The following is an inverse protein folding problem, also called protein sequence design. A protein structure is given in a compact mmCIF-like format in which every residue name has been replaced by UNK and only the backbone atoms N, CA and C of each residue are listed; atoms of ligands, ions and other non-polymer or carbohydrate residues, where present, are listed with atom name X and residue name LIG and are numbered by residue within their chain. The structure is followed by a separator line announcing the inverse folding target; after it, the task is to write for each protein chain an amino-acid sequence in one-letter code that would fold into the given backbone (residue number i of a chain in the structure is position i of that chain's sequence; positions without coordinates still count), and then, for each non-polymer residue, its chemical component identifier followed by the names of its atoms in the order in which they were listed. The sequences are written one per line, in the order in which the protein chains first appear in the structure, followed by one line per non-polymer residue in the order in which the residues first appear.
data_IF_513705363085
#
_entry.id   IF_513705363085
#
_cell.length_a   1.000
_cell.length_b   1.000
_cell.length_c   1.000
_cell.angle_alpha   90.00
_cell.angle_beta   90.00
_cell.angle_gamma   90.00
#
_symmetry.space_group_name_H-M   'P 1'
#
loop_
_entity.id
_entity.type
_entity.pdbx_description
1 polymer ?
#
# COMPACT_ATOMS: atom_id res chain seq x y z
N UNK A 1 -16.04 -36.70 -10.96
CA UNK A 1 -16.70 -35.96 -10.27
C UNK A 1 -16.36 -34.95 -9.52
N UNK A 2 -16.56 -33.58 -10.61
CA UNK A 2 -15.73 -32.32 -9.75
C UNK A 2 -16.72 -31.68 -9.47
N UNK A 3 -16.66 -31.24 -7.99
CA UNK A 3 -17.41 -30.82 -6.84
C UNK A 3 -17.55 -28.91 -7.42
N UNK A 4 -18.52 -28.66 -8.06
CA UNK A 4 -18.67 -27.24 -8.21
C UNK A 4 -17.95 -26.31 -7.58
N UNK A 5 -17.54 -25.16 -7.46
CA UNK A 5 -17.44 -24.01 -6.45
C UNK A 5 -19.09 -23.16 -6.55
N UNK A 6 -18.91 -22.64 -5.27
CA UNK A 6 -20.16 -21.79 -5.24
C UNK A 6 -20.46 -20.47 -6.12
N UNK A 7 -21.70 -20.10 -6.67
CA UNK A 7 -21.83 -19.23 -7.83
C UNK A 7 -22.00 -18.23 -6.19
N UNK A 8 -20.93 -17.14 -5.96
CA UNK A 8 -20.77 -15.99 -5.27
C UNK A 8 -22.43 -15.27 -6.42
N UNK A 9 -23.82 -15.82 -5.61
CA UNK A 9 -24.75 -14.23 -5.75
C UNK A 9 -24.34 -13.12 -5.49
N UNK A 10 -24.20 -11.88 -6.37
CA UNK A 10 -24.32 -10.87 -6.28
C UNK A 10 -26.04 -10.23 -6.00
N UNK A 11 -26.21 -10.26 -4.77
CA UNK A 11 -27.22 -9.46 -4.83
C UNK A 11 -27.60 -8.09 -5.30
N UNK A 12 -28.23 -7.28 -6.48
CA UNK A 12 -28.47 -6.59 -6.95
C UNK A 12 -29.54 -5.98 -5.42
N UNK A 13 -28.88 -4.92 -4.80
CA UNK A 13 -29.62 -4.68 -3.44
C UNK A 13 -30.68 -3.68 -3.89
N UNK A 14 -31.99 -3.73 -3.30
CA UNK A 14 -33.11 -2.83 -4.06
C UNK A 14 -32.93 -1.40 -3.78
N UNK A 15 -33.53 -0.31 -4.63
CA UNK A 15 -33.17 1.28 -4.30
C UNK A 15 -33.52 1.63 -2.83
N UNK A 16 -32.40 1.51 -1.95
CA UNK A 16 -32.64 2.00 -0.70
C UNK A 16 -32.33 3.72 -0.68
N UNK A 17 -34.17 4.10 -0.32
CA UNK A 17 -34.34 5.76 -0.10
C UNK A 17 -33.11 6.35 0.92
N UNK A 18 -32.86 7.61 0.57
CA UNK A 18 -31.95 8.00 0.87
C UNK A 18 -31.60 8.77 2.44
N UNK A 19 -32.87 8.78 2.66
CA UNK A 19 -33.17 8.71 4.22
C UNK A 19 -32.62 7.87 5.27
N UNK A 20 -32.18 6.47 4.79
CA UNK A 20 -32.61 5.16 5.64
C UNK A 20 -30.94 4.74 5.26
N UNK A 21 -30.14 5.06 4.75
CA UNK A 21 -28.94 5.01 4.18
C UNK A 21 -28.17 5.81 5.43
N UNK A 22 -28.93 7.32 5.68
CA UNK A 22 -27.56 8.13 6.66
C UNK A 22 -28.04 7.21 8.04
N UNK A 23 -29.37 6.92 8.50
CA UNK A 23 -29.22 6.28 9.42
C UNK A 23 -28.60 5.31 9.98
N UNK A 24 -28.14 4.42 8.95
CA UNK A 24 -27.76 2.93 9.34
C UNK A 24 -26.42 3.55 9.63
N UNK A 25 -25.54 4.28 8.47
CA UNK A 25 -24.30 4.90 8.88
C UNK A 25 -24.22 5.69 9.94
N UNK A 26 -24.83 6.89 10.38
CA UNK A 26 -24.78 6.83 12.27
C UNK A 26 -24.80 5.88 12.91
N UNK A 27 -25.72 4.89 12.88
CA UNK A 27 -26.00 3.97 13.95
C UNK A 27 -24.88 3.25 13.59
N UNK A 28 -23.91 2.75 12.20
CA UNK A 28 -23.05 2.13 12.49
C UNK A 28 -21.65 3.02 13.04
N UNK A 29 -21.14 4.22 12.82
CA UNK A 29 -20.78 5.15 13.31
C UNK A 29 -20.33 4.90 14.85
N UNK A 30 -21.51 5.10 15.40
CA UNK A 30 -22.17 5.34 16.91
C UNK A 30 -21.10 3.89 17.70
N UNK A 31 -22.37 2.61 17.32
CA UNK A 31 -21.83 1.74 17.65
C UNK A 31 -19.94 1.49 17.38
N UNK A 32 -19.64 2.02 16.51
CA UNK A 32 -17.97 1.68 16.70
C UNK A 32 -17.31 2.27 17.24
N UNK A 33 -17.84 3.86 17.46
CA UNK A 33 -17.27 4.60 18.72
C UNK A 33 -17.07 4.01 19.84
N UNK A 34 -18.40 3.37 20.53
CA UNK A 34 -18.66 3.01 22.06
C UNK A 34 -17.52 1.46 21.54
N UNK A 35 -17.33 0.88 20.39
CA UNK A 35 -16.35 0.10 20.44
C UNK A 35 -15.05 0.30 21.28
N UNK A 36 -14.91 1.05 20.60
CA UNK A 36 -13.68 1.93 20.52
C UNK A 36 -13.55 2.27 21.95
N UNK A 37 -14.61 3.40 22.81
CA UNK A 37 -14.49 3.28 23.97
C UNK A 37 -14.36 2.17 25.31
N UNK A 38 -14.40 1.35 24.81
CA UNK A 38 -14.78 0.32 25.24
C UNK A 38 -13.27 -0.77 25.27
N UNK A 39 -12.43 -0.66 24.21
CA UNK A 39 -11.00 -1.19 24.08
C UNK A 39 -10.26 0.03 24.70
N UNK A 40 -10.63 1.09 24.82
CA UNK A 40 -9.64 2.14 25.49
C UNK A 40 -9.10 2.00 26.91
N UNK A 41 -9.69 1.65 28.46
CA UNK A 41 -9.14 1.23 29.13
C UNK A 41 -7.71 -0.08 29.34
N UNK A 42 -8.38 -0.94 28.09
CA UNK A 42 -6.81 -1.95 27.55
C UNK A 42 -5.64 -1.57 27.23
N UNK A 43 -6.06 -0.83 26.13
CA UNK A 43 -5.05 0.20 25.62
C UNK A 43 -4.02 1.03 26.20
N UNK A 44 -4.93 1.87 27.57
CA UNK A 44 -4.27 3.10 28.26
C UNK A 44 -3.42 2.35 29.29
N UNK A 45 -4.10 1.07 29.56
CA UNK A 45 -3.03 0.00 30.74
C UNK A 45 -2.07 -0.64 30.11
N UNK A 46 -2.19 -1.34 28.61
CA UNK A 46 -0.43 -1.80 27.82
C UNK A 46 0.51 -0.86 27.76
N UNK A 47 -0.02 0.82 27.00
CA UNK A 47 0.40 1.57 26.72
C UNK A 47 1.46 2.21 27.93
N UNK A 48 0.51 2.68 29.32
CA UNK A 48 1.19 2.61 30.41
C UNK A 48 1.90 1.35 30.71
N UNK A 49 1.78 0.46 30.86
CA UNK A 49 3.03 -0.83 31.42
C UNK A 49 4.35 -0.29 30.24
N UNK A 50 4.32 -0.54 28.82
CA UNK A 50 5.56 0.37 28.12
C UNK A 50 5.67 1.63 28.73
N UNK A 51 5.39 2.38 28.56
CA UNK A 51 6.12 3.67 29.46
C UNK A 51 6.67 3.59 30.69
N UNK A 52 5.69 3.35 31.55
CA UNK A 52 6.67 3.03 32.93
C UNK A 52 7.68 1.98 32.17
N UNK A 53 7.79 1.14 31.42
CA UNK A 53 8.94 0.06 31.05
C UNK A 53 10.10 1.00 30.43
N UNK A 54 9.88 1.85 29.62
CA UNK A 54 10.49 2.32 29.06
C UNK A 54 11.48 3.70 29.53
N UNK A 55 10.87 4.22 30.72
CA UNK A 55 11.73 5.05 31.68
C UNK A 55 12.67 4.07 32.31
N UNK A 56 12.15 2.87 32.80
CA UNK A 56 13.26 1.76 33.73
C UNK A 56 14.46 1.44 32.26
N UNK A 57 14.12 1.36 31.45
CA UNK A 57 15.25 0.64 30.25
C UNK A 57 14.82 1.88 29.29
N UNK A 58 16.15 2.58 29.28
CA UNK A 58 16.62 3.62 28.02
C UNK A 58 17.30 2.37 26.87
N UNK A 59 16.66 2.67 25.70
CA UNK A 59 17.28 2.13 24.68
C UNK A 59 18.29 2.93 24.17
N UNK A 60 19.16 2.57 24.07
CA UNK A 60 20.61 3.32 23.07
C UNK A 60 20.66 3.45 22.15
N UNK A 61 19.93 4.94 21.47
CA UNK A 61 20.10 5.65 19.98
C UNK A 61 21.58 4.90 19.46
N UNK A 62 21.36 4.68 18.42
CA UNK A 62 22.61 4.72 17.51
C UNK A 62 23.04 6.19 17.11
N UNK A 63 24.34 6.49 17.62
CA UNK A 63 24.90 7.74 16.92
C UNK A 63 25.49 7.34 15.75
N UNK A 64 25.03 8.30 14.85
CA UNK A 64 25.62 8.26 13.52
C UNK A 64 26.58 9.55 12.97
N UNK A 65 27.74 9.16 12.47
CA UNK A 65 28.70 10.41 12.37
C UNK A 65 28.25 11.63 11.56
N UNK A 66 27.05 11.25 10.47
CA UNK A 66 26.76 12.06 9.80
C UNK A 66 24.91 12.12 9.13
N UNK A 67 24.27 12.73 10.58
CA UNK A 67 22.90 12.60 10.86
C UNK A 67 22.57 13.71 9.72
N UNK A 68 21.14 12.65 9.09
CA UNK A 68 20.57 13.35 8.04
C UNK A 68 19.27 13.97 8.42
N UNK A 69 18.50 15.02 7.91
CA UNK A 69 17.07 15.21 8.43
C UNK A 69 16.24 14.31 7.70
N UNK A 70 15.45 13.80 7.86
CA UNK A 70 14.89 13.15 6.98
C UNK A 70 12.75 13.38 7.03
N UNK A 71 12.68 13.98 5.46
CA UNK A 71 11.75 14.44 5.46
C UNK A 71 10.25 13.01 5.09
N UNK A 72 9.04 13.08 5.75
CA UNK A 72 8.51 11.59 5.32
C UNK A 72 7.36 12.12 5.02
N UNK A 73 6.52 11.81 4.08
CA UNK A 73 5.11 11.93 2.95
C UNK A 73 4.19 11.13 4.21
N UNK A 74 2.90 11.29 3.55
CA UNK A 74 2.08 10.09 3.86
C UNK A 74 1.77 9.19 5.32
N UNK A 75 2.08 10.73 6.37
CA UNK A 75 2.22 10.55 8.08
C UNK A 75 1.04 9.86 8.53
N UNK A 76 0.02 9.88 8.22
CA UNK A 76 -1.45 8.64 8.42
C UNK A 76 -0.95 7.41 8.25
N UNK A 77 0.25 6.83 7.30
CA UNK A 77 0.47 5.03 6.81
C UNK A 77 1.15 4.41 7.96
N UNK A 78 0.76 3.54 8.07
CA UNK A 78 1.74 2.78 9.36
C UNK A 78 2.96 2.64 8.77
N UNK A 79 2.99 2.02 7.23
CA UNK A 79 4.59 2.64 6.20
C UNK A 79 5.37 3.38 6.68
N UNK A 80 5.15 4.58 6.99
CA UNK A 80 5.47 5.97 7.07
C UNK A 80 6.31 6.18 8.84
N UNK A 81 5.47 5.77 9.40
CA UNK A 81 6.00 5.34 11.18
C UNK A 81 6.86 4.18 11.19
N UNK A 82 7.07 2.82 10.46
CA UNK A 82 7.89 1.76 10.21
C UNK A 82 9.27 2.53 9.79
N UNK A 83 9.58 3.38 8.78
CA UNK A 83 10.34 4.29 8.17
C UNK A 83 10.54 5.32 9.02
N UNK A 84 10.22 5.64 9.90
CA UNK A 84 10.28 7.44 10.57
C UNK A 84 10.98 5.99 12.12
N UNK A 85 10.16 4.82 12.66
CA UNK A 85 11.07 4.49 13.66
C UNK A 85 12.71 3.88 12.90
N UNK A 86 12.75 3.56 11.50
CA UNK A 86 13.50 2.86 11.46
C UNK A 86 15.07 3.98 11.19
N UNK A 87 15.15 5.42 10.40
CA UNK A 87 15.51 6.52 10.83
C UNK A 87 16.42 6.71 12.10
N UNK A 88 15.17 7.24 12.53
CA UNK A 88 15.94 7.32 14.25
C UNK A 88 16.60 6.17 15.08
N UNK A 89 16.07 5.05 15.32
CA UNK A 89 16.74 4.04 15.46
C UNK A 89 18.30 4.22 14.76
N UNK A 90 18.28 4.33 13.31
CA UNK A 90 20.09 4.57 12.78
C UNK A 90 20.57 6.23 13.50
N UNK A 91 20.07 6.79 14.14
CA UNK A 91 20.82 8.16 14.59
C UNK A 91 19.72 9.61 13.49
N UNK A 92 19.28 9.20 12.70
CA UNK A 92 18.85 10.29 11.98
C UNK A 92 17.61 11.21 12.63
N UNK A 93 17.25 12.09 12.05
CA UNK A 93 15.87 13.13 12.38
C UNK A 93 15.19 13.29 11.59
N UNK A 94 13.76 13.01 11.99
CA UNK A 94 12.59 12.29 10.88
C UNK A 94 11.43 13.55 11.43
N UNK A 95 11.25 13.82 10.23
CA UNK A 95 10.05 15.30 9.97
C UNK A 95 8.76 14.41 9.24
N UNK A 96 7.28 14.69 10.16
CA UNK A 96 6.26 13.78 8.91
C UNK A 96 5.50 15.08 8.62
N UNK A 97 4.94 14.84 7.44
CA UNK A 97 3.75 15.70 6.91
C UNK A 97 2.76 14.83 6.42
N UNK A 98 1.18 15.13 6.15
CA UNK A 98 0.33 14.83 5.80
C UNK A 98 -0.21 16.15 5.39
N UNK A 99 -1.67 15.53 4.76
CA UNK A 99 -2.81 16.46 4.53
C UNK A 99 -3.27 16.93 6.23
N UNK A 100 -3.80 18.19 5.87
CA UNK A 100 -4.47 18.56 7.14
C UNK A 100 -5.67 18.02 7.61
N UNK A 101 -6.61 17.36 6.80
CA UNK A 101 -7.26 16.03 7.00
C UNK A 101 -7.01 15.24 8.22
N UNK A 102 -5.47 14.89 8.16
CA UNK A 102 -5.16 13.70 9.67
C UNK A 102 -3.95 15.00 10.30
N UNK A 103 -4.37 15.74 10.47
CA UNK A 103 -3.60 17.03 11.48
C UNK A 103 -3.40 16.01 12.72
N UNK A 104 -3.94 15.37 13.29
CA UNK A 104 -4.33 14.75 14.41
C UNK A 104 -4.07 13.44 14.04
N UNK A 105 -3.09 12.56 13.34
CA UNK A 105 -2.66 11.25 13.16
C UNK A 105 -1.78 10.69 14.01
N UNK A 106 -2.33 9.92 14.66
CA UNK A 106 -1.45 9.08 16.13
C UNK A 106 0.22 8.71 15.61
N UNK A 107 0.62 8.72 14.60
CA UNK A 107 2.00 8.71 14.32
C UNK A 107 2.68 10.23 15.02
N UNK A 108 2.23 10.92 14.50
CA UNK A 108 2.81 12.19 15.33
C UNK A 108 3.17 11.81 16.75
N UNK A 109 2.88 11.08 17.49
CA UNK A 109 3.12 11.23 18.23
C UNK A 109 4.12 9.79 19.03
N UNK A 110 4.72 8.93 17.54
CA UNK A 110 6.14 8.37 17.76
C UNK A 110 7.14 9.57 18.48
N UNK A 111 7.64 8.33 19.01
CA UNK A 111 9.31 9.30 20.10
C UNK A 111 10.34 9.65 18.78
N UNK A 112 9.87 8.93 17.72
CA UNK A 112 10.62 8.79 16.60
C UNK A 112 10.56 9.85 15.64
N UNK A 113 9.57 10.70 15.82
CA UNK A 113 9.47 11.79 15.39
C UNK A 113 9.27 13.48 15.83
N UNK A 114 10.85 14.04 15.16
CA UNK A 114 10.95 15.13 15.43
C UNK A 114 9.72 16.53 15.61
N UNK A 115 9.50 16.72 14.33
CA UNK A 115 8.37 17.40 13.82
C UNK A 115 7.63 16.95 13.41
N UNK A 116 6.08 17.96 12.99
CA UNK A 116 5.18 17.32 11.99
C UNK A 116 4.53 18.28 11.45
N UNK A 117 4.11 18.40 10.18
CA UNK A 117 3.90 19.53 9.72
C UNK A 117 2.47 19.15 8.54
N UNK A 118 1.50 20.18 8.65
CA UNK A 118 0.52 19.41 7.78
C UNK A 118 0.74 20.43 6.20
N UNK A 119 0.14 19.60 5.24
CA UNK A 119 0.42 20.36 3.57
C UNK A 119 -1.00 20.36 2.98
N UNK A 120 -0.81 21.46 1.85
CA UNK A 120 -2.35 20.98 1.44
C UNK A 120 -2.32 19.16 0.97
N UNK A 121 -3.42 19.06 -0.25
CA UNK A 121 -3.39 17.74 -1.02
C UNK A 121 -2.91 18.47 -2.28
N UNK A 122 -2.42 17.37 -2.92
CA UNK A 122 -1.79 17.36 -3.68
C UNK A 122 -2.09 17.23 -4.84
N UNK A 123 -3.40 17.70 -5.45
CA UNK A 123 -3.73 18.75 -6.71
C UNK A 123 -3.62 20.02 -6.18
N UNK A 124 -3.58 20.95 -5.11
CA UNK A 124 -3.40 21.95 -4.50
C UNK A 124 -2.47 23.13 -5.73
N UNK A 125 -2.24 24.04 -6.44
CA UNK A 125 -1.37 24.49 -6.94
C UNK A 125 -0.21 24.76 -5.24
N UNK A 126 -0.93 24.89 -4.40
CA UNK A 126 -0.20 25.29 -3.06
C UNK A 126 1.02 23.93 -2.56
N UNK A 127 0.90 23.02 -3.25
CA UNK A 127 1.69 21.93 -2.29
C UNK A 127 2.82 21.65 -2.80
N UNK A 128 3.23 22.05 -4.01
CA UNK A 128 4.43 22.09 -3.87
C UNK A 128 5.81 23.07 -2.90
N UNK A 129 5.05 24.35 -3.23
CA UNK A 129 5.34 25.46 -2.61
C UNK A 129 5.49 25.02 -1.03
N UNK A 130 4.85 24.49 -0.36
CA UNK A 130 4.48 23.73 1.01
C UNK A 130 5.46 23.01 1.21
N UNK A 131 5.60 21.68 0.53
CA UNK A 131 6.70 21.09 0.54
C UNK A 131 8.50 21.92 0.64
N UNK A 132 8.63 23.08 -0.19
CA UNK A 132 9.86 23.18 -0.24
C UNK A 132 10.09 24.04 1.07
N UNK A 133 9.10 25.36 1.75
CA UNK A 133 9.50 25.80 2.48
C UNK A 133 9.76 24.88 3.73
N UNK A 134 8.88 23.53 3.68
CA UNK A 134 9.39 22.35 5.19
C UNK A 134 11.04 22.22 4.67
N UNK A 135 11.18 21.74 3.29
CA UNK A 135 12.53 21.43 3.33
C UNK A 135 13.62 22.08 3.92
N UNK A 136 13.63 23.66 3.18
CA UNK A 136 14.19 24.67 3.43
C UNK A 136 14.00 24.76 4.93
N UNK A 137 12.73 25.06 5.76
CA UNK A 137 13.43 25.35 7.05
C UNK A 137 13.90 24.53 7.92
N UNK A 138 13.60 23.66 7.68
CA UNK A 138 13.85 22.01 8.34
C UNK A 138 15.50 21.57 7.54
N UNK A 139 16.06 22.29 7.08
CA UNK A 139 17.40 21.74 6.57
C UNK A 139 17.16 20.17 6.17
N UNK A 140 15.90 19.32 5.29
CA UNK A 140 15.67 18.39 4.82
C UNK A 140 17.02 17.92 3.94
N UNK A 141 18.06 16.60 4.45
CA UNK A 141 18.75 16.40 2.99
C UNK A 141 18.04 15.38 2.48
N UNK A 142 17.02 14.50 3.04
CA UNK A 142 16.32 13.71 2.26
C UNK A 142 15.33 13.67 2.51
N UNK A 143 14.09 13.59 1.50
CA UNK A 143 12.47 13.29 1.20
C UNK A 143 12.26 11.69 0.65
N UNK A 144 11.49 11.57 1.91
CA UNK A 144 10.98 10.03 1.23
C UNK A 144 9.36 10.14 1.38
N UNK A 145 8.74 10.29 0.37
CA UNK A 145 7.39 10.07 -0.07
C UNK A 145 6.65 8.87 0.34
N UNK A 146 5.80 8.68 1.05
CA UNK A 146 5.01 7.54 0.93
C UNK A 146 3.25 7.47 0.57
N UNK A 147 2.71 7.32 -0.33
CA UNK A 147 1.96 8.24 -1.00
C UNK A 147 0.58 7.52 -1.44
N UNK A 148 -0.35 7.52 -1.29
CA UNK A 148 -1.42 7.25 -2.50
C UNK A 148 -1.11 7.03 -3.88
N UNK A 149 -1.95 6.24 -5.00
CA UNK A 149 -1.20 6.55 -6.32
C UNK A 149 -1.38 7.96 -7.07
N UNK A 150 -2.64 8.74 -6.53
CA UNK A 150 -2.55 10.32 -6.86
C UNK A 150 -1.50 10.97 -6.45
N UNK A 151 -1.48 10.89 -5.04
CA UNK A 151 -0.30 11.72 -4.69
C UNK A 151 1.37 11.42 -5.22
N UNK A 152 1.63 10.15 -5.17
CA UNK A 152 2.49 9.78 -6.22
C UNK A 152 2.90 10.16 -7.49
N UNK A 153 2.18 11.14 -8.20
CA UNK A 153 2.20 11.57 -9.12
C UNK A 153 2.78 13.01 -8.59
N UNK A 154 2.06 13.85 -7.44
CA UNK A 154 2.54 15.28 -7.45
C UNK A 154 4.04 14.87 -6.82
N UNK A 155 4.56 14.01 -6.29
CA UNK A 155 5.34 14.08 -5.21
C UNK A 155 6.65 13.66 -6.63
N UNK A 156 6.45 12.88 -7.85
CA UNK A 156 7.47 13.04 -8.66
C UNK A 156 7.13 13.86 -9.71
N UNK A 157 5.94 15.09 -9.55
CA UNK A 157 6.56 16.20 -10.66
C UNK A 157 7.39 17.35 -9.94
N UNK A 158 7.48 17.35 -8.33
CA UNK A 158 7.85 18.31 -7.28
C UNK A 158 9.54 17.74 -7.20
N UNK A 159 9.79 16.55 -7.55
CA UNK A 159 10.93 16.27 -7.35
C UNK A 159 12.18 17.08 -7.92
N UNK A 160 12.07 17.80 -9.05
CA UNK A 160 12.84 18.44 -9.63
C UNK A 160 13.01 19.89 -8.86
N UNK A 161 12.00 20.27 -8.48
CA UNK A 161 12.16 21.46 -7.84
C UNK A 161 12.84 21.47 -6.28
N UNK A 162 12.43 20.01 -5.76
CA UNK A 162 13.50 19.90 -4.37
C UNK A 162 14.64 19.42 -5.03
N UNK A 163 15.13 19.21 -5.43
CA UNK A 163 16.52 18.59 -6.01
C UNK A 163 17.52 19.41 -5.38
N UNK A 164 17.79 20.62 -6.08
CA UNK A 164 18.92 21.53 -4.88
C UNK A 164 18.83 21.45 -3.60
N UNK A 165 18.37 21.50 -2.82
CA UNK A 165 17.51 20.86 -1.54
C UNK A 165 17.80 19.81 -1.05
N UNK A 166 17.65 18.50 -1.40
CA UNK A 166 17.39 17.24 -0.85
C UNK A 166 17.29 16.57 -1.84
N UNK A 167 18.00 15.33 -1.46
CA UNK A 167 17.31 14.18 -2.62
C UNK A 167 15.83 13.67 -2.60
N UNK A 168 15.32 13.27 -3.54
CA UNK A 168 13.88 12.40 -3.53
C UNK A 168 13.71 11.18 -3.73
N UNK A 169 12.98 10.27 -2.87
CA UNK A 169 13.24 8.79 -2.94
C UNK A 169 12.22 8.68 -3.93
N UNK A 170 12.14 8.78 -4.74
CA UNK A 170 11.16 8.63 -6.10
C UNK A 170 11.60 8.60 -7.18
N UNK A 171 10.55 7.84 -8.26
CA UNK A 171 11.03 7.39 -9.54
C UNK A 171 10.85 9.34 -10.07
N UNK A 172 11.13 9.33 -11.44
CA UNK A 172 10.67 10.39 -11.78
C UNK A 172 9.56 10.50 -12.81
N UNK A 173 8.68 12.11 -13.10
CA UNK A 173 7.38 11.62 -13.61
C UNK A 173 7.37 11.19 -14.87
N UNK A 174 7.86 10.66 -15.77
CA UNK A 174 8.02 10.33 -16.90
C UNK A 174 8.00 8.29 -16.68
N UNK A 175 9.14 7.85 -15.75
CA UNK A 175 9.14 6.51 -15.48
C UNK A 175 7.84 6.17 -14.53
N UNK A 176 7.65 6.81 -13.70
CA UNK A 176 6.24 6.79 -13.13
C UNK A 176 4.90 6.39 -13.53
N UNK A 177 5.27 7.69 -14.74
CA UNK A 177 3.56 7.58 -16.05
C UNK A 177 4.08 6.04 -16.59
N UNK A 178 5.08 5.55 -17.10
CA UNK A 178 5.09 4.57 -17.55
C UNK A 178 5.08 2.96 -16.87
N UNK A 179 5.66 3.15 -15.45
CA UNK A 179 5.55 2.06 -14.59
C UNK A 179 3.93 2.10 -13.74
N UNK A 180 2.96 2.85 -13.72
CA UNK A 180 1.64 3.25 -13.06
C UNK A 180 1.14 2.96 -14.13
N UNK A 181 1.35 3.12 -15.41
CA UNK A 181 0.40 2.58 -16.84
C UNK A 181 0.63 0.48 -17.11
N UNK A 182 -0.62 0.24 -16.54
CA UNK A 182 -0.35 -1.70 -16.74
C UNK A 182 0.44 -1.95 -18.43
N UNK A 183 -0.29 -1.31 -19.14
CA UNK A 183 0.23 -1.61 -20.60
C UNK A 183 1.52 -1.08 -20.80
N UNK A 184 2.17 0.15 -20.52
CA UNK A 184 3.69 0.54 -20.53
C UNK A 184 4.76 -0.17 -20.35
N UNK A 185 4.41 -0.45 -18.79
CA UNK A 185 5.23 -1.41 -18.03
C UNK A 185 5.06 -2.34 -18.47
N UNK A 186 3.98 -3.39 -19.01
CA UNK A 186 4.38 -4.84 -19.18
C UNK A 186 4.83 -5.01 -21.17
N UNK A 187 5.08 -3.61 -21.55
CA UNK A 187 6.27 -3.60 -23.39
C UNK A 187 7.05 -3.22 -22.18
N UNK A 188 7.39 -2.15 -21.24
CA UNK A 188 8.50 -2.08 -20.69
C UNK A 188 9.92 -3.29 -20.41
N UNK A 189 8.75 -4.38 -19.56
CA UNK A 189 9.52 -5.35 -19.00
C UNK A 189 9.51 -6.38 -20.17
N UNK A 190 8.70 -6.82 -21.21
CA UNK A 190 8.94 -7.51 -22.02
C UNK A 190 9.89 -7.09 -23.12
N UNK A 191 10.67 -5.62 -23.48
CA UNK A 191 11.67 -5.18 -23.99
C UNK A 191 12.69 -5.60 -23.47
N UNK A 192 12.41 -5.98 -21.67
CA UNK A 192 13.83 -6.48 -21.50
C UNK A 192 14.11 -8.08 -21.78
N UNK A 193 13.01 -8.54 -21.97
CA UNK A 193 12.95 -10.21 -22.13
C UNK A 193 12.15 -10.63 -20.96
N UNK A 194 11.35 -9.93 -19.81
CA UNK A 194 11.06 -10.37 -18.38
C UNK A 194 9.94 -10.82 -18.84
N UNK A 195 9.16 -11.93 -17.91
CA UNK A 195 7.80 -12.68 -18.18
C UNK A 195 7.04 -11.91 -17.51
N UNK A 196 5.83 -11.67 -18.51
CA UNK A 196 4.59 -10.52 -18.00
C UNK A 196 3.67 -11.22 -18.70
N UNK A 197 2.26 -11.31 -18.49
CA UNK A 197 1.14 -11.55 -19.28
C UNK A 197 1.15 -10.98 -20.99
N UNK A 198 0.55 -11.54 -21.61
CA UNK A 198 0.54 -11.28 -22.95
C UNK A 198 -0.60 -9.80 -22.64
N UNK A 199 -0.51 -9.01 -23.25
CA UNK A 199 -1.55 -8.18 -23.35
C UNK A 199 -1.51 -6.55 -24.31
N UNK A 200 -2.58 -6.16 -24.66
CA UNK A 200 -3.18 -5.59 -25.73
C UNK A 200 -3.53 -4.15 -25.50
N UNK A 201 -3.42 -2.91 -25.84
CA UNK A 201 -4.13 -2.00 -25.43
C UNK A 201 -5.69 -1.65 -26.46
N UNK A 202 -6.21 -1.49 -25.47
CA UNK A 202 -8.22 -1.08 -25.73
C UNK A 202 -8.27 0.21 -25.91
N UNK A 203 -8.48 0.82 -27.19
CA UNK A 203 -8.88 2.29 -27.15
C UNK A 203 -10.60 1.66 -27.92
N UNK A 204 -10.86 1.19 -28.28
CA UNK A 204 -12.21 0.99 -28.69
C UNK A 204 -12.74 -0.39 -28.87
N UNK A 205 -14.07 -0.89 -28.18
CA UNK A 205 -14.27 -1.87 -28.25
C UNK A 205 -14.19 -3.34 -29.69
N UNK A 206 -14.58 -2.45 -29.98
CA UNK A 206 -13.94 -3.33 -31.61
C UNK A 206 -12.74 -3.98 -31.99
N UNK A 207 -11.34 -3.57 -31.34
CA UNK A 207 -10.65 -4.37 -31.59
C UNK A 207 -10.62 -5.64 -30.37
N UNK A 208 -11.62 -5.19 -29.66
CA UNK A 208 -11.50 -6.78 -28.62
C UNK A 208 -12.79 -8.20 -29.59
N UNK A 209 -13.78 -7.10 -30.00
CA UNK A 209 -14.73 -7.99 -30.97
C UNK A 209 -13.83 -8.70 -31.89
N UNK A 210 -13.12 -8.21 -32.53
CA UNK A 210 -12.32 -8.92 -33.88
C UNK A 210 -11.06 -9.63 -32.76
N UNK A 211 -10.77 -9.57 -32.27
CA UNK A 211 -9.54 -10.00 -31.66
C UNK A 211 -10.09 -11.63 -32.17
N UNK A 212 -8.94 -12.19 -32.59
CA UNK A 212 -8.97 -14.33 -32.29
C UNK A 212 -8.10 -14.86 -31.00
N UNK A 213 -9.40 -15.08 -30.09
CA UNK A 213 -8.97 -16.20 -29.09
C UNK A 213 -8.72 -17.71 -29.80
N UNK A 214 -8.91 -17.51 -30.69
CA UNK A 214 -8.63 -19.05 -31.04
C UNK A 214 -7.41 -19.76 -30.70
N UNK A 215 -6.32 -19.22 -30.95
CA UNK A 215 -4.80 -19.18 -30.67
C UNK A 215 -4.42 -18.97 -29.09
N UNK A 216 -5.07 -18.76 -28.49
CA UNK A 216 -5.26 -18.01 -27.07
C UNK A 216 -4.72 -19.65 -25.92
N UNK A 217 -4.38 -19.35 -25.25
CA UNK A 217 -3.72 -20.91 -24.07
C UNK A 217 -4.41 -20.29 -23.00
N UNK A 218 -4.80 -19.11 -22.41
CA UNK A 218 -5.39 -18.86 -21.15
C UNK A 218 -6.50 -17.39 -21.87
N UNK A 219 -7.87 -17.72 -20.97
CA UNK A 219 -8.54 -16.58 -21.47
C UNK A 219 -7.65 -15.30 -20.83
N UNK A 220 -8.54 -14.21 -21.21
CA UNK A 220 -8.15 -12.77 -21.02
C UNK A 220 -8.76 -11.82 -20.20
N UNK A 221 -8.45 -10.83 -19.23
CA UNK A 221 -9.53 -9.81 -19.11
C UNK A 221 -9.12 -8.64 -19.45
N UNK A 222 -9.91 -7.43 -18.99
CA UNK A 222 -10.19 -6.43 -19.29
C UNK A 222 -9.93 -5.62 -18.08
N UNK A 223 -9.15 -4.61 -17.88
CA UNK A 223 -8.89 -3.92 -16.61
C UNK A 223 -8.81 -2.46 -17.13
N UNK A 224 -9.22 -1.64 -16.50
CA UNK A 224 -8.82 -0.31 -17.11
C UNK A 224 -7.63 0.28 -16.98
N UNK A 225 -6.62 1.09 -17.39
CA UNK A 225 -5.64 1.83 -17.16
C UNK A 225 -5.38 3.14 -16.60
N UNK A 226 -6.51 4.23 -16.05
CA UNK A 226 -7.05 4.67 -15.58
C UNK A 226 -7.52 4.22 -14.37
N UNK A 227 -7.21 4.92 -13.40
CA UNK A 227 -7.95 4.40 -11.64
C UNK A 227 -9.40 4.23 -12.05
N UNK A 228 -10.31 3.33 -11.63
CA UNK A 228 -11.54 3.05 -11.79
C UNK A 228 -11.77 2.09 -10.32
N UNK A 229 -12.30 2.86 -9.37
CA UNK A 229 -12.75 1.94 -8.16
C UNK A 229 -13.82 1.32 -8.17
N UNK A 230 -14.62 1.65 -9.32
CA UNK A 230 -16.05 0.30 -9.29
C UNK A 230 -15.25 -0.56 -9.99
N UNK A 231 -15.01 -1.02 -10.81
CA UNK A 231 -14.68 -2.01 -11.84
C UNK A 231 -13.16 -2.63 -11.77
N UNK A 232 -12.62 -2.24 -11.04
CA UNK A 232 -10.85 -2.31 -10.60
C UNK A 232 -11.05 -4.12 -10.31
N UNK A 233 -11.85 -4.79 -9.64
CA UNK A 233 -12.28 -6.16 -9.27
C UNK A 233 -12.84 -6.81 -9.85
N UNK A 234 -13.02 -6.81 -11.62
CA UNK A 234 -13.96 -7.29 -11.93
C UNK A 234 -13.41 -8.02 -12.87
N UNK A 235 -12.71 -9.33 -12.66
CA UNK A 235 -11.69 -9.99 -13.63
C UNK A 235 -13.40 -10.95 -14.98
N UNK A 236 -13.93 -10.25 -15.52
CA UNK A 236 -14.74 -11.13 -16.27
C UNK A 236 -13.42 -11.94 -17.41
N UNK A 237 -13.50 -12.95 -17.52
CA UNK A 237 -12.94 -13.38 -18.54
C UNK A 237 -13.11 -13.59 -19.80
N UNK A 238 -12.68 -13.78 -21.00
CA UNK A 238 -13.09 -13.62 -22.13
C UNK A 238 -12.03 -15.03 -22.87
N UNK A 239 -12.87 -15.04 -24.13
CA UNK A 239 -14.04 -14.86 -24.84
C UNK A 239 -15.27 -15.04 -23.97
N UNK A 240 -16.40 -14.56 -24.12
CA UNK A 240 -17.87 -15.40 -22.93
C UNK A 240 -18.09 -16.33 -23.98
N UNK A 241 -19.14 -17.31 -23.73
CA UNK A 241 -20.06 -18.02 -23.92
C UNK A 241 -20.07 -18.04 -25.97
N UNK A 242 -20.29 -16.55 -26.11
CA UNK A 242 -20.56 -16.72 -27.18
C UNK A 242 -20.17 -14.97 -27.81
N UNK A 243 -19.76 -14.89 -29.11
CA UNK A 243 -19.44 -13.78 -29.77
C UNK A 243 -20.25 -12.85 -29.19
N UNK A 244 -21.29 -13.07 -29.12
CA UNK A 244 -22.42 -11.96 -29.16
C UNK A 244 -22.55 -11.28 -27.72
N UNK A 245 -22.52 -12.16 -26.51
CA UNK A 245 -22.42 -11.89 -25.50
C UNK A 245 -20.40 -11.27 -25.15
N UNK A 246 -19.71 -11.70 -25.83
CA UNK A 246 -18.35 -10.70 -25.69
C UNK A 246 -18.57 -9.59 -26.12
N UNK A 247 -19.26 -9.02 -27.13
CA UNK A 247 -19.53 -8.01 -27.75
C UNK A 247 -20.84 -7.01 -26.81
N UNK A 248 -21.66 -8.07 -26.61
CA UNK A 248 -22.51 -6.71 -24.99
C UNK A 248 -21.67 -6.52 -24.17
N UNK A 249 -20.45 -7.40 -23.45
CA UNK A 249 -20.30 -7.13 -22.57
C UNK A 249 -18.91 -5.97 -22.58
N UNK A 250 -18.19 -5.91 -23.56
CA UNK A 250 -17.21 -5.01 -24.31
C UNK A 250 -18.07 -3.72 -24.58
N UNK A 251 -19.09 -3.77 -25.46
CA UNK A 251 -19.75 -2.08 -25.20
C UNK A 251 -20.54 -1.65 -24.26
N UNK A 252 -20.53 -2.42 -23.16
CA UNK A 252 -20.95 -2.14 -21.69
C UNK A 252 -19.63 -1.33 -20.95
N UNK A 253 -18.79 -1.27 -21.41
CA UNK A 253 -17.12 -0.94 -20.80
C UNK A 253 -17.20 0.44 -21.31
N UNK A 254 -16.72 1.86 -20.74
CA UNK A 254 -16.56 3.30 -21.01
C UNK A 254 -15.01 3.40 -21.90
N UNK A 255 -14.79 2.18 -22.52
CA UNK A 255 -13.82 2.20 -23.36
C UNK A 255 -13.56 3.27 -24.36
N UNK A 256 -12.76 3.51 -24.53
CA UNK A 256 -12.35 4.85 -25.35
C UNK A 256 -10.69 5.10 -25.39
N UNK A 257 -10.64 6.47 -26.48
CA UNK A 257 -9.23 6.72 -26.33
C UNK A 257 -8.41 7.90 -25.20
N UNK A 258 -9.73 8.29 -24.86
CA UNK A 258 -9.55 8.87 -23.56
C UNK A 258 -9.59 8.21 -22.05
N UNK A 259 -10.23 7.27 -22.31
CA UNK A 259 -10.16 6.49 -21.16
C UNK A 259 -9.74 4.33 -21.54
N UNK A 260 -8.47 4.10 -21.97
CA UNK A 260 -7.67 3.24 -22.25
C UNK A 260 -7.91 2.10 -21.56
N UNK A 261 -8.02 1.25 -21.95
CA UNK A 261 -8.27 -0.46 -21.10
C UNK A 261 -6.87 -1.17 -21.54
N UNK A 262 -6.62 -2.33 -20.84
CA UNK A 262 -5.72 -3.26 -20.77
C UNK A 262 -6.33 -4.87 -21.18
N UNK A 263 -6.13 -5.40 -22.00
CA UNK A 263 -6.92 -6.78 -22.37
C UNK A 263 -5.79 -7.70 -21.98
N UNK A 264 -5.51 -8.10 -21.15
CA UNK A 264 -4.20 -9.18 -19.99
C UNK A 264 -4.92 -10.50 -19.94
N UNK A 265 -4.01 -11.39 -20.31
CA UNK A 265 -4.27 -12.26 -20.09
C UNK A 265 -4.24 -12.76 -19.02
N UNK A 266 -5.25 -14.14 -18.59
CA UNK A 266 -5.24 -14.20 -17.43
C UNK A 266 -4.28 -15.10 -16.65
N UNK A 267 -3.97 -14.83 -15.34
CA UNK A 267 -2.69 -15.96 -15.14
C UNK A 267 -2.98 -16.43 -13.84
N UNK A 268 -3.71 -17.49 -13.61
CA UNK A 268 -4.37 -18.34 -12.39
C UNK A 268 -3.17 -18.80 -11.63
N UNK A 269 -2.94 -18.36 -10.63
CA UNK A 269 -2.32 -18.90 -9.63
C UNK A 269 -1.91 -18.17 -8.21
N UNK A 270 -0.89 -18.29 -7.80
CA UNK A 270 -0.36 -17.79 -6.19
C UNK A 270 -0.14 -16.24 -6.45
N UNK A 271 -0.85 -14.87 -5.90
CA UNK A 271 -0.05 -13.78 -6.41
C UNK A 271 0.80 -13.48 -5.20
N UNK A 272 1.72 -12.67 -5.77
CA UNK A 272 2.73 -12.13 -4.93
C UNK A 272 2.80 -11.02 -5.01
N UNK A 273 3.28 -10.27 -3.60
CA UNK A 273 3.48 -8.56 -3.62
C UNK A 273 5.07 -8.36 -2.80
N UNK A 274 5.84 -7.37 -4.14
CA UNK A 274 7.42 -6.94 -3.55
C UNK A 274 7.49 -5.56 -3.28
N UNK A 275 8.21 -5.04 -2.83
CA UNK A 275 8.63 -3.62 -2.57
C UNK A 275 10.12 -3.51 -2.12
N UNK A 276 10.37 -2.79 -2.90
CA UNK A 276 12.12 -2.73 -3.40
C UNK A 276 12.24 -1.26 -3.11
N UNK A 277 13.15 -0.68 -2.45
CA UNK A 277 13.95 0.79 -2.55
C UNK A 277 15.48 0.26 -3.24
N UNK A 278 15.43 1.17 -4.32
CA UNK A 278 16.26 1.41 -5.76
C UNK A 278 17.00 2.66 -5.88
N UNK A 279 18.21 2.40 -6.10
CA UNK A 279 19.41 3.46 -6.76
C UNK A 279 20.14 3.20 -7.55
N UNK A 280 19.87 4.17 -8.69
CA UNK A 280 20.68 4.04 -10.11
C UNK A 280 21.41 2.08 -10.40
N UNK A 281 19.92 2.19 -10.63
CA UNK A 281 19.82 0.35 -11.01
C UNK A 281 20.22 -0.98 -10.16
N UNK A 282 20.11 -0.25 -8.73
CA UNK A 282 20.81 -1.41 -7.87
C UNK A 282 19.44 -1.57 -6.89
N UNK A 283 18.78 -2.80 -6.79
CA UNK A 283 18.07 -2.87 -5.31
C UNK A 283 19.06 -2.88 -3.31
N UNK A 284 18.79 -2.06 -3.21
CA UNK A 284 19.28 -1.68 -2.14
C UNK A 284 18.29 -2.63 -0.93
N UNK A 285 17.31 -2.80 -0.69
CA UNK A 285 16.36 -3.26 -0.26
C UNK A 285 14.98 -3.76 -0.43
N UNK A 286 14.90 -5.37 -0.12
CA UNK A 286 13.66 -6.14 -1.02
C UNK A 286 13.64 -7.00 -0.16
N UNK A 287 11.59 -7.04 -0.37
CA UNK A 287 11.05 -8.24 0.30
C UNK A 287 9.64 -8.79 -0.85
N UNK A 288 9.45 -9.63 -0.50
CA UNK A 288 8.05 -10.46 -1.32
C UNK A 288 7.06 -11.04 -0.23
N UNK A 289 6.41 -11.22 -0.15
CA UNK A 289 5.12 -11.71 0.34
C UNK A 289 3.79 -12.61 -0.26
N UNK A 290 3.28 -13.59 -0.17
CA UNK A 290 2.19 -13.51 -0.51
C UNK A 290 1.37 -12.87 -0.67
N UNK A 291 0.47 -12.35 -1.59
CA UNK A 291 -0.89 -11.29 -1.76
C UNK A 291 -2.33 -12.16 -1.38
N UNK A 292 -2.99 -11.03 -1.33
CA UNK A 292 -4.43 -11.41 -1.07
C UNK A 292 -5.29 -10.13 -1.17
N UNK A 293 -6.72 -10.34 -1.84
CA UNK A 293 -7.71 -9.04 -2.18
C UNK A 293 -7.79 -7.97 -1.08
N UNK A 294 -7.56 -8.27 0.19
CA UNK A 294 -7.19 -7.52 1.35
C UNK A 294 -6.07 -7.98 2.43
N UNK A 295 -5.20 -7.30 1.37
CA UNK A 295 -3.78 -7.74 2.22
C UNK A 295 -3.60 -6.78 3.74
N UNK A 296 -3.53 -7.07 4.83
CA UNK A 296 -3.24 -6.99 6.17
C UNK A 296 -2.34 -7.58 6.95
N UNK A 297 -2.01 -8.15 6.36
CA UNK A 297 -0.96 -9.40 6.99
C UNK A 297 -0.05 -10.02 5.88
N UNK A 298 1.69 -9.36 6.44
CA UNK A 298 2.56 -9.37 5.89
C UNK A 298 3.52 -10.65 6.58
N UNK A 299 3.87 -11.58 5.65
CA UNK A 299 5.07 -12.23 5.85
C UNK A 299 6.48 -12.43 4.66
N UNK A 300 7.44 -12.59 4.88
CA UNK A 300 8.69 -12.54 4.06
C UNK A 300 8.43 -14.26 3.50
N UNK A 301 8.48 -14.04 1.87
CA UNK A 301 9.06 -15.19 1.34
C UNK A 301 10.22 -15.11 0.51
N UNK A 302 10.76 -16.29 0.77
CA UNK A 302 12.22 -16.07 -0.70
C UNK A 302 11.48 -16.65 -1.50
N UNK A 303 11.74 -15.88 -2.86
CA UNK A 303 11.26 -16.34 -3.88
C UNK A 303 12.04 -15.68 -4.86
N UNK A 304 13.56 -16.88 -5.23
CA UNK A 304 14.32 -16.37 -6.02
C UNK A 304 14.11 -15.21 -7.93
N UNK A 305 13.00 -16.07 -8.47
CA UNK A 305 12.85 -16.05 -9.36
C UNK A 305 12.10 -14.78 -9.59
N UNK A 306 11.36 -13.91 -8.24
CA UNK A 306 10.78 -12.54 -8.71
C UNK A 306 11.62 -11.64 -7.80
N UNK A 307 12.41 -12.01 -7.29
CA UNK A 307 13.96 -11.52 -7.04
C UNK A 307 14.88 -11.69 -8.39
N UNK A 308 15.22 -12.70 -8.98
CA UNK A 308 15.76 -12.01 -10.70
C UNK A 308 15.07 -11.42 -11.19
N UNK A 309 13.78 -11.32 -11.75
CA UNK A 309 12.76 -10.79 -12.30
C UNK A 309 13.30 -8.71 -12.08
N UNK A 310 12.88 -8.49 -10.71
CA UNK A 310 13.30 -7.19 -10.29
C UNK A 310 14.57 -6.93 -10.28
N UNK A 311 15.79 -7.61 -9.76
CA UNK A 311 17.06 -6.87 -10.01
C UNK A 311 17.74 -6.66 -11.95
N UNK A 312 16.87 -7.55 -12.86
CA UNK A 312 16.87 -7.61 -14.35
C UNK A 312 16.46 -6.31 -14.43
N UNK A 313 15.23 -5.76 -14.16
CA UNK A 313 13.82 -4.93 -14.16
C UNK A 313 14.46 -3.54 -14.02
N UNK A 314 14.70 -3.42 -12.36
CA UNK A 314 15.62 -2.55 -11.88
C UNK A 314 16.74 -1.70 -12.57
N UNK A 315 17.31 -2.54 -12.89
CA UNK A 315 19.30 -2.41 -13.81
C UNK A 315 18.79 -2.22 -14.83
N UNK A 316 17.79 -2.66 -16.12
CA UNK A 316 17.86 -2.34 -17.26
C UNK A 316 17.29 -0.76 -17.85
N UNK A 317 15.82 -0.39 -16.61
CA UNK A 317 15.48 0.81 -16.53
C UNK A 317 16.32 1.70 -15.68
N UNK A 318 17.27 1.55 -14.79
CA UNK A 318 18.90 2.37 -14.25
C UNK A 318 17.76 3.21 -13.05
N UNK A 319 16.47 2.38 -12.15
CA UNK A 319 16.06 2.99 -11.50
C UNK A 319 16.46 3.69 -10.06
N UNK A 320 16.19 4.71 -9.89
CA UNK A 320 16.29 5.37 -8.67
C UNK A 320 14.72 5.80 -7.63
N UNK A 321 14.88 5.10 -6.30
CA UNK A 321 13.34 5.63 -6.30
C UNK A 321 12.59 4.75 -5.05
N UNK A 322 11.06 3.83 -5.44
CA UNK A 322 10.46 3.26 -4.50
C UNK A 322 9.75 2.39 -5.67
N UNK A 323 9.42 0.84 -5.70
CA UNK A 323 9.08 0.49 -6.63
C UNK A 323 8.59 -0.74 -6.43
N UNK A 324 7.40 -1.31 -6.20
CA UNK A 324 6.50 -2.44 -5.92
C UNK A 324 5.91 -3.21 -6.72
N UNK A 325 6.02 -4.30 -6.93
CA UNK A 325 5.64 -5.05 -8.11
C UNK A 325 4.54 -6.20 -7.48
N UNK A 326 3.36 -6.98 -8.16
CA UNK A 326 2.09 -7.84 -8.11
C UNK A 326 2.80 -8.57 -9.03
N UNK A 327 3.35 -9.83 -8.61
CA UNK A 327 3.65 -11.15 -9.11
C UNK A 327 2.13 -12.04 -9.14
N UNK A 328 2.02 -13.53 -10.52
CA UNK A 328 1.08 -14.27 -10.24
C UNK A 328 2.44 -15.58 -10.78
N UNK A 329 2.22 -16.48 -9.59
CA UNK A 329 2.78 -17.45 -9.71
C UNK A 329 2.23 -18.26 -10.48
N UNK A 330 2.09 -18.35 -12.14
CA UNK A 330 1.10 -19.55 -12.90
C UNK A 330 0.84 -20.64 -12.27
N UNK A 331 -0.16 -21.36 -12.11
CA UNK A 331 -0.55 -22.54 -11.37
C UNK A 331 -0.58 -23.74 -12.41
N UNK A 332 0.09 -23.13 -13.80
CA UNK A 332 -0.34 -24.23 -15.08
C UNK A 332 1.48 -24.70 -15.75
N UNK A 333 2.06 -23.74 -15.32
CA UNK A 333 3.39 -23.88 -15.69
C UNK A 333 4.16 -23.50 -14.85
N UNK A 334 4.34 -22.85 -13.65
CA UNK A 334 4.96 -22.95 -12.65
C UNK A 334 5.46 -21.64 -12.81
N UNK A 335 5.48 -20.92 -13.89
CA UNK A 335 6.42 -19.33 -14.03
C UNK A 335 5.62 -18.38 -13.48
N UNK A 336 6.37 -17.21 -13.00
CA UNK A 336 6.20 -16.03 -12.26
C UNK A 336 5.76 -15.00 -13.55
N UNK A 337 5.03 -14.02 -13.44
CA UNK A 337 4.54 -13.45 -14.26
C UNK A 337 4.37 -11.77 -13.60
N UNK A 338 5.11 -10.51 -13.85
CA UNK A 338 4.93 -9.54 -13.25
C UNK A 338 3.52 -8.80 -13.95
N UNK A 339 2.71 -8.31 -12.98
CA UNK A 339 0.87 -7.95 -13.46
C UNK A 339 1.06 -6.75 -13.44
N UNK A 340 1.13 -5.96 -12.72
CA UNK A 340 1.53 -4.49 -12.24
C UNK A 340 2.87 -4.31 -11.49
N UNK A 341 3.21 -2.49 -11.74
CA UNK A 341 4.20 -1.96 -11.01
C UNK A 341 3.47 -0.76 -10.26
N UNK A 342 3.65 -0.58 -8.56
CA UNK A 342 3.46 0.56 -8.39
C UNK A 342 4.53 1.47 -7.47
N UNK A 343 4.93 2.82 -8.15
CA UNK A 343 6.23 2.76 -8.20
C UNK A 343 6.33 3.95 -6.73
N UNK A 344 5.64 2.81 -5.82
CA UNK A 344 5.44 3.59 -4.16
C UNK A 344 6.11 2.91 -3.25
N UNK A 345 6.30 3.37 -1.78
CA UNK A 345 6.37 2.31 -0.94
C UNK A 345 4.96 1.50 -0.64
N UNK A 346 5.17 0.29 -0.93
CA UNK A 346 4.49 -0.98 -0.23
C UNK A 346 4.33 -1.30 1.57
N UNK A 347 3.12 -1.45 2.18
CA UNK A 347 2.98 -1.81 3.28
C UNK A 347 3.62 -2.91 4.07
N UNK A 348 4.42 -3.59 3.28
CA UNK A 348 5.03 -4.95 3.39
C UNK A 348 6.61 -4.23 4.70
N UNK A 349 6.79 -3.36 3.90
CA UNK A 349 7.97 -2.74 4.32
C UNK A 349 7.61 -2.83 6.15
N UNK A 350 6.53 -2.62 6.82
CA UNK A 350 6.58 -3.50 8.22
C UNK A 350 7.35 -4.43 8.82
N UNK A 351 8.04 -5.27 7.64
CA UNK A 351 8.36 -6.68 8.18
C UNK A 351 10.03 -6.25 7.93
N UNK A 352 10.42 -5.24 7.95
CA UNK A 352 11.59 -4.56 8.55
C UNK A 352 11.90 -3.64 9.90
N UNK A 353 10.65 -4.01 10.72
CA UNK A 353 10.81 -3.78 12.00
C UNK A 353 11.41 -3.75 12.76
N UNK A 354 12.95 -4.66 13.03
CA UNK A 354 13.71 -5.44 13.20
C UNK A 354 15.17 -5.07 12.48
N UNK A 355 14.95 -4.37 10.98
CA UNK A 355 16.06 -4.86 10.54
C UNK A 355 17.25 -3.59 10.53
N UNK A 356 18.41 -3.66 10.81
CA UNK A 356 19.52 -2.36 11.04
C UNK A 356 19.53 -1.29 9.92
N UNK A 357 19.66 -1.92 8.86
CA UNK A 357 20.23 -1.40 7.32
C UNK A 357 19.28 -0.65 6.50
N UNK A 358 17.68 -0.38 7.35
CA UNK A 358 16.68 0.30 6.17
C UNK A 358 17.17 1.53 6.17
N UNK A 359 17.53 2.25 7.14
CA UNK A 359 18.07 3.66 7.02
C UNK A 359 19.16 4.03 6.01
N UNK A 360 20.20 2.55 6.08
CA UNK A 360 21.28 2.91 5.24
C UNK A 360 20.77 2.68 3.44
N UNK A 361 19.71 1.85 3.16
CA UNK A 361 19.00 1.35 1.99
C UNK A 361 18.31 2.92 1.40
N UNK A 362 18.06 3.71 2.10
CA UNK A 362 17.43 4.73 1.63
C UNK A 362 18.24 5.83 1.47
N UNK A 363 19.39 6.12 2.50
CA UNK A 363 20.44 7.02 2.53
C UNK A 363 21.74 7.40 1.78
N UNK A 364 22.57 5.91 2.00
CA UNK A 364 23.48 5.89 1.16
C UNK A 364 23.57 6.13 -0.26
N UNK A 365 24.54 6.51 -1.15
CA UNK A 365 24.62 6.81 -2.26
C UNK A 365 24.98 5.64 -3.54
N UNK A 366 25.69 4.87 -2.62
CA UNK A 366 26.67 3.87 -3.00
C UNK A 366 25.73 2.46 -3.18
N UNK A 367 25.54 1.55 -3.51
CA UNK A 367 24.60 0.43 -3.18
C UNK A 367 25.28 -0.36 -2.36
N UNK A 368 24.44 -0.79 -1.52
CA UNK A 368 24.59 -1.86 -0.04
C UNK A 368 25.58 -2.81 -0.57
N UNK A 369 26.53 -3.61 0.29
CA UNK A 369 26.99 -4.57 -0.19
C UNK A 369 26.62 -5.82 -0.14
N UNK A 370 25.34 -5.82 0.67
CA UNK A 370 24.47 -6.77 0.59
C UNK A 370 22.84 -6.08 0.48
N UNK A 371 22.07 -6.99 -0.55
CA UNK A 371 20.37 -6.18 -0.48
C UNK A 371 19.56 -6.36 0.84
N UNK A 372 19.16 -5.20 1.61
CA UNK A 372 18.47 -6.04 2.64
C UNK A 372 17.28 -6.33 2.71
N UNK A 373 17.27 -7.57 3.06
CA UNK A 373 15.78 -8.21 3.16
C UNK A 373 15.29 -8.36 4.35
N UNK A 374 14.04 -8.55 5.04
CA UNK A 374 13.28 -9.35 6.45
C UNK A 374 14.04 -9.70 7.09
N UNK A 375 14.73 -9.97 8.08
CA UNK A 375 15.56 -11.11 8.52
C UNK A 375 14.78 -12.34 8.91
N UNK A 376 15.23 -13.10 9.24
CA UNK A 376 15.18 -14.31 9.50
C UNK A 376 14.32 -14.58 10.74
N UNK A 377 14.57 -13.59 11.74
CA UNK A 377 14.02 -13.40 12.95
C UNK A 377 12.32 -12.35 12.96
N UNK A 378 12.28 -11.78 11.39
CA UNK A 378 11.05 -11.20 10.97
C UNK A 378 10.23 -11.54 11.40
N UNK A 379 9.21 -11.48 12.14
CA UNK A 379 7.78 -12.38 12.68
C UNK A 379 6.71 -11.61 11.36
N UNK A 380 5.78 -12.55 11.07
CA UNK A 380 4.80 -11.94 10.30
C UNK A 380 3.52 -10.79 10.71
N UNK A 381 3.46 -9.71 10.03
CA UNK A 381 3.25 -8.69 10.89
C UNK A 381 1.42 -8.59 10.76
N UNK A 382 0.88 -7.50 11.22
CA UNK A 382 -0.07 -7.45 11.31
C UNK A 382 -1.00 -6.69 12.17
N UNK A 383 -2.16 -5.86 12.09
CA UNK A 383 -2.89 -4.47 12.75
C UNK A 383 -3.65 -5.00 13.31
N UNK A 384 -4.07 -5.18 15.02
CA UNK A 384 -4.84 -5.76 16.24
C UNK A 384 -6.47 -5.63 15.64
N UNK A 385 -6.57 -4.51 15.27
CA UNK A 385 -7.98 -4.10 15.39
C UNK A 385 -8.62 -4.96 14.54
N UNK A 386 -8.14 -5.18 13.19
CA UNK A 386 -8.10 -5.57 11.93
C UNK A 386 -8.57 -7.71 12.34
N UNK A 387 -7.72 -8.00 13.07
CA UNK A 387 -7.61 -9.20 13.65
C UNK A 387 -8.79 -9.53 14.84
N UNK A 388 -9.06 -8.54 15.28
CA UNK A 388 -9.97 -8.56 16.49
C UNK A 388 -11.51 -8.49 15.94
N UNK A 389 -11.45 -7.78 14.96
CA UNK A 389 -12.72 -7.56 14.03
C UNK A 389 -12.76 -8.67 13.11
N UNK A 390 -12.15 -9.42 13.09
CA UNK A 390 -12.30 -10.92 11.81
C UNK A 390 -12.66 -11.73 12.98
N UNK A 391 -12.08 -11.63 14.35
CA UNK A 391 -12.48 -12.53 15.45
C UNK A 391 -13.95 -12.18 15.39
N UNK A 392 -14.49 -11.30 16.09
CA UNK A 392 -15.51 -10.99 16.28
C UNK A 392 -16.68 -11.20 14.96
N UNK A 393 -16.17 -11.27 14.14
CA UNK A 393 -17.46 -11.73 13.10
C UNK A 393 -16.88 -13.01 12.42
N UNK A 394 -16.09 -13.92 12.64
CA UNK A 394 -15.76 -15.15 12.29
C UNK A 394 -15.64 -16.18 13.49
N UNK A 395 -16.38 -15.59 14.32
CA UNK A 395 -16.39 -16.47 16.07
C UNK A 395 -17.48 -17.97 15.85
N UNK A 396 -18.12 -18.23 14.84
CA UNK A 396 -18.41 -19.37 14.55
C UNK A 396 -17.85 -20.41 14.12
N UNK A 397 -16.84 -19.59 13.46
CA UNK A 397 -15.77 -20.95 12.77
C UNK A 397 -14.70 -21.36 13.81
N UNK A 398 -14.36 -22.52 14.50
CA UNK A 398 -13.36 -22.85 15.47
C UNK A 398 -11.59 -23.00 15.26
N UNK A 399 -11.75 -23.24 13.66
CA UNK A 399 -10.66 -22.94 12.79
C UNK A 399 -10.09 -22.00 12.56
N UNK A 400 -10.80 -20.93 12.03
CA UNK A 400 -10.62 -19.87 12.08
C UNK A 400 -10.08 -19.06 13.57
N UNK A 401 -10.73 -19.53 14.47
CA UNK A 401 -10.41 -18.15 15.79
C UNK A 401 -9.20 -18.97 16.10
N UNK A 402 -8.63 -20.44 16.28
CA UNK A 402 -7.60 -20.72 15.77
C UNK A 402 -6.25 -20.22 14.91
N UNK A 403 -6.56 -20.02 13.34
CA UNK A 403 -5.46 -19.22 12.74
C UNK A 403 -5.65 -17.79 13.44
N UNK A 404 -6.88 -16.97 13.84
CA UNK A 404 -6.49 -16.21 14.52
C UNK A 404 -6.15 -15.45 15.60
N UNK A 405 -6.05 -15.86 16.25
CA UNK A 405 -5.31 -16.28 17.78
C UNK A 405 -3.68 -16.82 17.39
N UNK A 406 -3.51 -17.69 16.81
CA UNK A 406 -2.25 -17.73 16.36
C UNK A 406 -1.17 -16.80 15.38
N UNK A 407 -2.41 -16.11 14.37
CA UNK A 407 -1.70 -14.76 13.79
C UNK A 407 -0.92 -13.82 15.36
N UNK A 408 -2.08 -13.37 16.34
CA UNK A 408 -2.22 -12.80 17.27
C UNK A 408 -0.52 -13.31 18.09
N UNK A 409 -0.72 -14.08 18.27
CA UNK A 409 0.67 -14.52 19.31
C UNK A 409 1.76 -14.92 19.29
N UNK A 410 1.81 -15.08 17.53
CA UNK A 410 3.42 -15.25 17.01
C UNK A 410 3.44 -14.50 16.06
N UNK A 411 2.56 -13.04 15.94
CA UNK A 411 3.09 -11.83 14.96
C UNK A 411 3.78 -10.75 15.56
N UNK A 412 3.97 -10.46 14.79
CA UNK A 412 4.41 -8.65 14.91
C UNK A 412 3.56 -7.54 14.64
N UNK A 413 2.54 -6.77 15.88
CA UNK A 413 1.32 -5.87 15.40
C UNK A 413 2.44 -4.60 14.70
N UNK A 414 1.76 -4.30 13.26
CA UNK A 414 2.95 -3.27 12.95
C UNK A 414 2.17 -1.75 13.85
N UNK A 415 1.68 -1.07 14.67
CA UNK A 415 2.10 0.24 15.03
C UNK A 415 2.53 -0.25 16.54
N UNK A 416 1.92 -1.53 17.49
CA UNK A 416 2.67 -1.47 18.63
C UNK A 416 4.18 -1.41 18.73
N UNK A 417 4.99 -0.70 19.24
CA UNK A 417 6.11 -1.04 20.12
C UNK A 417 6.03 -0.82 21.23
N UNK A 418 7.38 -1.53 21.92
CA UNK A 418 7.03 -1.80 23.75
C UNK A 418 8.09 0.08 23.89
N UNK A 419 9.19 0.09 22.66
CA UNK A 419 9.66 1.39 23.26
C UNK A 419 9.39 2.47 21.98
N UNK A 420 8.06 2.55 21.45
CA UNK A 420 7.33 3.34 21.16
C UNK A 420 5.85 3.56 20.97
N UNK A 421 5.41 3.40 21.96
CA UNK A 421 4.11 2.85 22.59
C UNK A 421 2.50 3.99 22.14
N UNK A 422 2.84 4.89 22.17
CA UNK A 422 1.76 6.12 21.74
C UNK A 422 1.33 6.19 20.76
N UNK A 423 1.75 6.07 19.01
CA UNK A 423 1.75 5.73 17.94
C UNK A 423 0.14 4.85 18.32
N UNK A 424 0.32 3.45 18.94
CA UNK A 424 -0.97 2.82 19.20
C UNK A 424 -2.11 3.12 19.77
N UNK A 425 -1.78 3.93 20.65
CA UNK A 425 -3.14 4.18 21.45
C UNK A 425 -3.65 5.51 20.43
N UNK A 426 -3.31 6.55 20.22
CA UNK A 426 -3.52 7.32 19.03
C UNK A 426 -3.85 7.34 17.78
N UNK A 427 -3.59 6.38 16.97
CA UNK A 427 -4.26 5.62 16.15
C UNK A 427 -5.70 5.41 16.35
N UNK A 428 -5.38 4.69 17.60
CA UNK A 428 -7.16 3.20 17.77
C UNK A 428 -7.92 4.46 18.20
N UNK A 429 -7.70 5.14 19.44
CA UNK A 429 -8.34 6.25 20.41
C UNK A 429 -8.89 8.00 19.45
N UNK A 430 -7.97 8.19 19.20
CA UNK A 430 -7.32 9.92 18.73
C UNK A 430 -8.12 9.91 17.29
N UNK A 431 -7.35 9.69 16.37
CA UNK A 431 -7.07 9.73 14.97
C UNK A 431 -8.29 8.95 13.90
N UNK A 432 -8.55 7.43 14.57
CA UNK A 432 -9.77 6.84 13.78
C UNK A 432 -11.39 7.65 14.37
N UNK A 433 -11.06 7.89 15.62
CA UNK A 433 -12.43 8.42 16.11
C UNK A 433 -12.88 10.13 15.49
N UNK A 434 -12.28 10.69 15.60
CA UNK A 434 -11.78 11.85 15.07
C UNK A 434 -12.84 11.79 13.44
N UNK A 435 -11.88 10.96 12.66
CA UNK A 435 -12.18 10.55 11.38
C UNK A 435 -13.88 10.28 10.98
N UNK A 436 -14.38 9.06 12.48
CA UNK A 436 -15.83 8.83 12.40
C UNK A 436 -16.49 10.02 12.70
N UNK A 437 -16.24 11.17 13.66
CA UNK A 437 -17.12 12.03 14.37
C UNK A 437 -17.20 13.20 12.84
N UNK A 438 -15.82 13.18 12.51
CA UNK A 438 -16.20 14.16 10.86
C UNK A 438 -17.19 13.58 9.79
N UNK A 439 -17.01 11.63 9.80
CA UNK A 439 -18.09 11.21 8.97
C UNK A 439 -19.26 11.72 9.37
N UNK A 440 -19.41 11.33 10.64
CA UNK A 440 -20.75 11.31 11.63
C UNK A 440 -21.55 12.80 11.46
N UNK A 441 -20.48 13.86 11.33
CA UNK A 441 -21.04 15.45 11.25
C UNK A 441 -21.72 15.27 9.67
N UNK A 442 -20.69 15.16 8.97
CA UNK A 442 -21.09 15.02 7.43
C UNK A 442 -22.10 14.16 6.75
N UNK A 443 -22.37 13.27 7.85
CA UNK A 443 -23.57 12.00 6.93
C UNK A 443 -22.56 10.99 6.28
N UNK A 444 -21.30 11.49 5.69
CA UNK A 444 -20.76 10.81 4.93
C UNK A 444 -20.71 8.99 5.17
N UNK A 445 -21.38 8.21 3.96
CA UNK A 445 -20.81 7.31 4.29
C UNK A 445 -19.39 6.00 4.21
N UNK A 446 -18.89 5.56 5.01
CA UNK A 446 -17.55 4.62 5.00
C UNK A 446 -17.92 3.12 4.95
N UNK A 447 -17.35 2.61 4.39
CA UNK A 447 -16.83 1.35 4.20
C UNK A 447 -16.28 0.40 5.04
N UNK A 448 -15.33 0.84 5.42
CA UNK A 448 -14.52 0.11 6.56
C UNK A 448 -13.34 0.98 6.89
N UNK A 449 -12.93 1.00 8.32
CA UNK A 449 -11.59 1.41 8.76
C UNK A 449 -10.48 0.45 8.20
N UNK A 450 -9.48 1.60 7.57
CA UNK A 450 -7.98 0.83 7.54
C UNK A 450 -7.06 1.37 8.19
N UNK A 451 -6.70 0.92 9.29
CA UNK A 451 -5.68 0.79 9.70
C UNK A 451 -4.26 1.01 9.25
N UNK A 452 -3.95 0.61 8.58
CA UNK A 452 -2.89 0.33 7.49
C UNK A 452 -2.18 1.47 6.78
N UNK A 453 -3.59 1.99 6.40
CA UNK A 453 -3.54 3.28 5.53
C UNK A 453 -3.75 4.63 6.61
N UNK A 454 -4.46 4.43 8.23
CA UNK A 454 -4.31 5.31 8.84
C UNK A 454 -6.19 6.09 8.65
N UNK A 455 -6.96 5.65 7.84
CA UNK A 455 -8.24 6.08 6.91
C UNK A 455 -9.42 5.41 7.26
N UNK A 456 -10.56 6.56 7.00
CA UNK A 456 -11.66 5.51 6.57
C UNK A 456 -12.00 5.41 5.32
N UNK A 457 -12.46 4.40 4.68
CA UNK A 457 -12.81 3.95 3.26
C UNK A 457 -14.15 4.41 2.83
N UNK A 458 -13.94 5.35 2.24
CA UNK A 458 -15.38 5.70 1.65
C UNK A 458 -15.51 5.62 0.01
N UNK A 459 -17.14 5.82 -0.09
CA UNK A 459 -17.42 5.18 -1.54
C UNK A 459 -17.06 6.22 -2.51
N UNK A 460 -16.32 5.67 -3.26
CA UNK A 460 -15.95 6.17 -4.46
C UNK A 460 -14.13 7.15 -4.41
N UNK A 461 -13.24 6.94 -3.15
CA UNK A 461 -12.16 7.06 -3.10
C UNK A 461 -11.93 8.28 -2.38
N UNK A 462 -10.98 8.58 -1.75
CA UNK A 462 -10.86 9.48 -0.03
C UNK A 462 -11.69 10.61 -0.19
#
# INVERSE_FOLDING_TARGET
MIKTAPKVKLLSEPAVSAGSSGVRSRLKTLATLTLLLLALPFNLTLVSIALLRSLVLRQARSTTVNPQTVLIGGGQMTKALQLARSFHKAGHRVILVEMHKYWLTGHRFSWCVDRFYTIPKPQSSQYAQALLEIVQKENVTVYVPVCSPVASYYDALIAEMLAPHCTVMHVDVERLKQLDDKYAFAIAAGTLGLSVPKSHRITHPQQVIDFDFSKAKRPYILKSIPYDSVRRLALTQLPRPTAEETATFVRSLPISEANPWIMQEYIPGQEYCTHSTVRQGHVQLHCCCKSSAFQVNYEHVDHSEIERWILAFVKGLNLTGQVSFDFIQAADDGQVYAIECNPRTHSAITMFYNHPDVAQAYLNLHPLPQMAQPLASSRPTYWTYHEVWRLLTQLLSPKMLRQRLQILVNGKDAIFEWDDPLPFLMVHHWQIPLLLLGSFRRGSEWIRIDFNIGKLVELGGD
#
